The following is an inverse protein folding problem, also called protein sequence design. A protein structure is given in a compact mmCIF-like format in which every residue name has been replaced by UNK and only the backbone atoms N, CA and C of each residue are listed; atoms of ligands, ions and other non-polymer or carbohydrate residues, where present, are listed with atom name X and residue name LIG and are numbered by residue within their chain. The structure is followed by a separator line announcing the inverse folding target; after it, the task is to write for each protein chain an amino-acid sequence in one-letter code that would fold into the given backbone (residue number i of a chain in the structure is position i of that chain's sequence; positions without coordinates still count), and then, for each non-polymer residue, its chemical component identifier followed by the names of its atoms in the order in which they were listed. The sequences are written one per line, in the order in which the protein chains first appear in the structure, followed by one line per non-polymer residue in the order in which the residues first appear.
data_IF_661422836092
#
_entry.id   IF_661422836092
#
_cell.length_a   1.000
_cell.length_b   1.000
_cell.length_c   1.000
_cell.angle_alpha   90.00
_cell.angle_beta   90.00
_cell.angle_gamma   90.00
#
_symmetry.space_group_name_H-M   'P 1'
#
loop_
_entity.id
_entity.type
_entity.pdbx_description
1 polymer ?
#
# COMPACT_ATOMS: atom_id res chain seq x y z
N UNK A 1 -17.05 -5.77 6.60
CA UNK A 1 -16.89 -4.37 7.42
C UNK A 1 -15.45 -4.69 8.43
N UNK A 2 -14.94 -5.89 8.93
CA UNK A 2 -14.12 -6.08 10.34
C UNK A 2 -12.64 -6.76 9.47
N UNK A 3 -12.63 -6.65 8.04
CA UNK A 3 -11.42 -7.11 7.30
C UNK A 3 -10.20 -5.63 7.57
N UNK A 4 -11.45 -4.50 7.26
CA UNK A 4 -10.71 -3.25 6.80
C UNK A 4 -10.10 -2.59 7.93
N UNK A 5 -10.82 -2.99 8.68
CA UNK A 5 -10.18 -2.99 10.61
C UNK A 5 -8.84 -3.59 10.69
N UNK A 6 -8.83 -4.40 10.79
CA UNK A 6 -7.42 -5.34 11.06
C UNK A 6 -6.15 -4.79 9.86
N UNK A 7 -6.72 -4.74 8.87
CA UNK A 7 -5.35 -3.61 7.98
C UNK A 7 -5.19 -2.68 8.57
N UNK A 8 -5.78 -1.79 9.33
CA UNK A 8 -5.43 -0.34 9.94
C UNK A 8 -4.69 -0.58 11.43
N UNK A 9 -4.71 -1.57 12.06
CA UNK A 9 -4.09 -2.33 13.08
C UNK A 9 -2.70 -2.38 12.84
N UNK A 10 -2.55 -3.46 11.52
CA UNK A 10 -1.10 -4.09 11.34
C UNK A 10 -0.63 -2.69 10.74
N UNK A 11 -0.98 -1.59 9.81
CA UNK A 11 -0.39 -0.83 9.36
C UNK A 11 0.30 0.26 10.21
N UNK A 12 -0.78 0.95 11.40
CA UNK A 12 -0.16 1.39 12.80
C UNK A 12 1.09 0.51 13.26
N UNK A 13 0.90 -0.65 13.51
CA UNK A 13 1.88 -1.53 14.16
C UNK A 13 3.06 -1.61 13.23
N UNK A 14 3.30 -1.69 11.64
CA UNK A 14 3.99 -1.53 11.11
C UNK A 14 4.94 -0.02 10.52
N UNK A 15 4.42 0.86 11.03
CA UNK A 15 4.85 1.87 11.08
C UNK A 15 5.28 2.52 12.41
N UNK A 16 4.94 2.12 13.69
CA UNK A 16 4.97 2.31 15.27
C UNK A 16 6.10 3.25 15.41
N UNK A 17 7.52 2.52 14.45
CA UNK A 17 8.79 2.87 15.11
C UNK A 17 9.00 4.59 13.96
N UNK A 18 8.35 4.36 12.72
CA UNK A 18 8.64 5.71 12.50
C UNK A 18 7.68 6.78 13.28
N UNK A 19 6.15 6.47 13.97
CA UNK A 19 5.71 7.22 14.61
C UNK A 19 5.72 7.82 15.62
N UNK A 20 6.70 6.88 16.33
CA UNK A 20 7.33 7.22 17.74
C UNK A 20 8.69 8.38 17.74
N UNK A 21 9.25 7.87 16.34
CA UNK A 21 10.75 8.98 16.11
C UNK A 21 10.05 10.35 15.63
N UNK A 22 8.79 9.98 15.43
CA UNK A 22 8.39 11.28 14.69
C UNK A 22 7.34 12.52 15.60
N UNK A 23 6.58 11.63 16.45
CA UNK A 23 5.86 12.49 17.48
C UNK A 23 6.75 12.17 18.75
N UNK A 24 8.11 11.65 19.33
CA UNK A 24 8.62 12.04 20.05
C UNK A 24 9.17 12.95 20.28
N UNK A 25 9.21 14.38 18.87
CA UNK A 25 9.71 15.49 19.12
C UNK A 25 8.40 16.73 20.32
N UNK A 26 7.23 16.08 20.20
CA UNK A 26 6.22 17.20 20.78
C UNK A 26 5.06 16.00 21.24
N UNK A 27 6.07 14.76 22.41
CA UNK A 27 4.92 13.91 22.62
C UNK A 27 4.09 13.89 23.40
N UNK A 28 3.95 15.16 24.02
CA UNK A 28 3.00 15.93 25.18
C UNK A 28 1.94 16.39 24.27
N UNK A 29 2.24 17.22 22.96
CA UNK A 29 1.06 18.04 22.05
C UNK A 29 0.01 16.53 21.31
N UNK A 30 0.66 15.72 20.98
CA UNK A 30 0.04 14.28 20.83
C UNK A 30 -0.88 13.47 21.70
N UNK A 31 -0.40 13.43 22.89
CA UNK A 31 -1.04 12.72 24.06
C UNK A 31 -2.21 13.84 24.76
N UNK A 32 -2.12 15.07 24.22
CA UNK A 32 -3.53 15.66 24.78
C UNK A 32 -4.15 15.90 23.52
N UNK A 33 -4.06 15.63 22.35
CA UNK A 33 -4.74 15.47 21.14
C UNK A 33 -5.69 13.91 21.25
N UNK A 34 -4.85 12.79 21.57
CA UNK A 34 -5.06 11.50 21.68
C UNK A 34 -6.09 11.73 23.05
N UNK A 35 -6.18 12.10 23.58
CA UNK A 35 -6.77 12.46 25.21
C UNK A 35 -8.10 13.53 24.40
N UNK A 36 -8.06 14.16 23.99
CA UNK A 36 -9.42 15.03 23.78
C UNK A 36 -10.43 14.38 22.39
N UNK A 37 -9.39 13.42 21.81
CA UNK A 37 -10.52 12.66 21.12
C UNK A 37 -10.93 11.30 21.38
N UNK A 38 -10.94 10.73 22.94
CA UNK A 38 -11.11 9.79 23.41
C UNK A 38 -10.46 8.66 22.86
N UNK A 39 -9.36 8.82 22.61
CA UNK A 39 -8.67 7.25 21.96
C UNK A 39 -7.93 6.68 23.05
N UNK A 40 -7.71 7.34 23.80
CA UNK A 40 -6.90 6.82 25.06
C UNK A 40 -8.00 6.69 26.15
N UNK A 41 -8.74 6.10 26.67
CA UNK A 41 -9.17 5.95 28.16
C UNK A 41 -8.42 6.92 29.77
N UNK A 42 -8.72 7.28 30.19
CA UNK A 42 -8.40 8.06 31.27
C UNK A 42 -7.35 7.24 31.58
N UNK A 43 -7.60 6.24 32.43
CA UNK A 43 -6.21 5.57 32.80
C UNK A 43 -5.27 4.94 31.91
N UNK A 44 -5.10 5.30 30.82
CA UNK A 44 -4.50 4.81 29.91
C UNK A 44 -3.30 6.04 29.53
N UNK A 45 -4.43 7.50 30.00
CA UNK A 45 -3.53 8.69 29.46
C UNK A 45 -2.58 8.99 30.75
N UNK A 46 -3.18 8.85 31.98
CA UNK A 46 -2.44 8.82 33.53
C UNK A 46 -1.14 7.70 33.22
N UNK A 47 -1.44 6.63 32.63
CA UNK A 47 -0.37 6.21 32.72
C UNK A 47 0.78 6.46 31.69
N UNK A 48 0.41 7.03 30.58
CA UNK A 48 1.21 7.59 29.55
C UNK A 48 1.89 9.24 29.83
N UNK A 49 1.42 9.65 30.88
CA UNK A 49 1.66 10.88 31.56
C UNK A 49 2.50 10.43 32.61
N UNK A 50 2.99 9.74 32.94
CA UNK A 50 3.85 8.72 34.50
C UNK A 50 4.80 8.22 33.09
N UNK A 51 4.89 8.44 31.82
CA UNK A 51 6.13 7.97 31.28
C UNK A 51 7.25 9.37 31.42
N UNK A 52 8.44 9.40 31.92
CA UNK A 52 9.42 10.43 31.47
C UNK A 52 10.31 10.72 30.10
N UNK A 53 9.88 9.96 29.21
CA UNK A 53 10.46 9.96 28.05
C UNK A 53 9.41 10.38 26.89
N UNK A 54 9.73 10.99 25.97
CA UNK A 54 8.44 10.99 24.76
C UNK A 54 8.66 10.03 24.02
N UNK A 55 9.52 9.19 23.72
CA UNK A 55 9.37 8.50 23.00
C UNK A 55 8.47 6.96 23.32
N UNK A 56 8.95 6.86 24.72
CA UNK A 56 7.63 5.90 25.64
C UNK A 56 6.22 6.60 25.92
N UNK A 57 6.85 7.68 26.28
CA UNK A 57 5.07 8.08 25.88
C UNK A 57 4.29 7.66 24.88
N UNK A 58 4.88 8.33 23.31
CA UNK A 58 4.34 7.75 21.97
C UNK A 58 4.37 6.32 21.79
N UNK A 59 5.11 5.52 22.56
CA UNK A 59 5.36 4.01 22.40
C UNK A 59 3.81 3.61 22.83
N UNK A 60 3.65 3.80 24.64
CA UNK A 60 2.36 3.57 25.29
C UNK A 60 1.39 3.86 24.73
N UNK A 61 1.22 4.99 24.24
CA UNK A 61 -0.08 5.59 23.40
C UNK A 61 -0.14 5.13 22.12
N UNK A 62 0.49 4.47 21.26
CA UNK A 62 0.45 3.62 20.34
C UNK A 62 -0.09 2.39 20.74
N UNK A 63 0.81 1.91 21.61
CA UNK A 63 0.55 0.34 22.40
C UNK A 63 -1.00 0.12 22.82
N UNK A 64 -1.46 1.19 23.27
CA UNK A 64 -2.47 1.09 24.20
C UNK A 64 -3.93 1.51 23.44
N UNK A 65 -3.41 2.15 22.07
CA UNK A 65 -4.48 2.17 20.90
C UNK A 65 -4.86 0.82 20.02
N UNK A 66 -3.16 -0.20 20.05
CA UNK A 66 -3.28 -1.04 18.99
C UNK A 66 -3.82 -2.22 20.10
N UNK A 67 -3.95 -2.37 21.46
CA UNK A 67 -4.29 -2.75 22.80
C UNK A 67 -6.23 -2.64 22.29
N UNK A 68 -6.48 -1.63 22.66
CA UNK A 68 -7.59 -0.93 22.46
C UNK A 68 -8.57 -1.54 21.16
N UNK A 69 -7.93 -1.46 20.01
CA UNK A 69 -8.66 -2.75 19.05
C UNK A 69 -9.10 -1.70 17.41
N UNK A 70 -9.45 -1.87 16.58
CA UNK A 70 -9.58 -1.33 15.66
C UNK A 70 -10.18 0.12 15.32
N UNK A 71 -11.08 0.31 16.06
CA UNK A 71 -11.89 1.69 16.20
C UNK A 71 -10.27 2.66 16.54
N UNK A 72 -9.73 2.63 17.35
CA UNK A 72 -9.30 2.97 18.44
C UNK A 72 -7.96 3.29 17.36
N UNK A 73 -7.18 2.59 16.79
CA UNK A 73 -6.25 2.76 15.65
C UNK A 73 -6.81 3.30 14.13
N UNK A 74 -7.99 3.67 13.71
CA UNK A 74 -8.63 4.23 12.88
C UNK A 74 -8.65 5.62 13.40
N UNK A 75 -9.13 5.90 14.86
CA UNK A 75 -8.97 7.41 14.86
C UNK A 75 -7.64 7.69 15.35
N UNK A 76 -6.80 7.21 15.89
CA UNK A 76 -5.19 7.42 16.17
C UNK A 76 -5.00 8.09 14.47
N UNK A 77 -5.09 7.12 13.65
CA UNK A 77 -4.81 7.27 12.06
C UNK A 77 -5.60 8.86 11.62
N UNK A 78 -7.10 8.90 12.34
CA UNK A 78 -7.47 10.09 11.79
C UNK A 78 -7.11 11.34 12.23
N UNK A 79 -6.42 11.42 13.59
CA UNK A 79 -5.49 12.64 14.70
C UNK A 79 -4.45 12.87 13.41
N UNK A 80 -3.49 11.84 13.20
CA UNK A 80 -2.62 12.02 12.81
C UNK A 80 -2.35 12.67 11.12
N UNK A 81 -3.44 12.46 10.51
CA UNK A 81 -3.90 13.28 9.32
C UNK A 81 -4.57 14.85 9.73
N UNK A 82 -5.32 15.40 11.38
CA UNK A 82 -5.46 16.66 11.15
C UNK A 82 -4.36 17.55 10.83
N UNK A 83 -4.64 18.82 10.49
CA UNK A 83 -4.02 19.48 9.79
C UNK A 83 -3.51 19.79 11.00
N UNK A 84 -2.96 20.05 12.17
CA UNK A 84 -2.99 20.65 13.45
C UNK A 84 -1.16 19.53 13.64
N UNK A 85 -1.44 18.23 14.24
CA UNK A 85 -0.76 17.74 14.14
C UNK A 85 0.53 17.49 12.93
N UNK A 86 -0.12 17.59 11.58
CA UNK A 86 0.65 17.80 10.24
C UNK A 86 1.84 18.71 10.23
N UNK A 87 1.23 19.90 10.79
CA UNK A 87 1.64 21.44 10.60
C UNK A 87 2.86 21.27 11.97
N UNK A 88 2.23 21.00 13.35
CA UNK A 88 3.94 19.97 13.94
C UNK A 88 4.61 19.07 13.73
N UNK A 89 4.23 18.45 13.05
CA UNK A 89 5.11 17.01 12.64
C UNK A 89 5.19 17.17 10.81
N UNK A 90 5.54 18.54 10.27
CA UNK A 90 5.81 18.19 8.74
C UNK A 90 6.44 16.36 8.35
N UNK A 91 7.01 15.76 8.74
CA UNK A 91 7.22 14.57 8.47
C UNK A 91 6.38 13.56 8.31
N UNK A 92 5.49 13.61 9.32
CA UNK A 92 3.63 13.13 9.20
C UNK A 92 3.14 12.62 8.02
N UNK A 93 3.86 13.21 6.89
CA UNK A 93 3.15 13.55 5.50
C UNK A 93 3.00 12.11 4.74
N UNK A 94 3.76 11.22 4.58
CA UNK A 94 3.55 10.15 4.18
C UNK A 94 2.27 8.66 5.00
N UNK A 95 1.77 9.83 6.10
CA UNK A 95 0.67 9.09 6.46
C UNK A 95 -0.68 9.63 6.46
N UNK A 96 -1.18 10.71 5.39
CA UNK A 96 -1.96 11.12 4.86
C UNK A 96 -1.58 10.26 3.25
N UNK A 97 -0.25 10.24 3.01
CA UNK A 97 -0.91 9.16 1.73
C UNK A 97 -1.29 8.22 1.83
N UNK A 98 -0.73 7.18 3.10
CA UNK A 98 -1.82 6.12 3.70
C UNK A 98 -3.38 5.68 4.07
N UNK A 99 -4.03 6.77 3.58
CA UNK A 99 -5.43 6.15 3.20
C UNK A 99 -5.45 4.82 2.85
N UNK A 100 -6.30 3.57 4.20
CA UNK A 100 -6.64 2.46 3.56
C UNK A 100 -8.21 3.02 2.87
N UNK A 101 -8.22 2.46 1.73
CA UNK A 101 -9.26 3.17 -0.10
C UNK A 101 -10.34 3.14 1.34
N UNK A 102 -10.84 4.18 1.96
CA UNK A 102 -12.38 4.40 2.14
C UNK A 102 -13.21 5.04 0.98
N UNK A 103 -13.27 4.56 0.03
CA UNK A 103 -14.72 6.46 -0.99
C UNK A 103 -15.28 6.65 -0.09
N UNK A 104 -15.06 8.08 -0.43
CA UNK A 104 -16.11 9.47 0.08
C UNK A 104 -16.36 9.43 1.27
N UNK A 105 -15.94 10.96 1.41
CA UNK A 105 -16.76 12.06 2.01
C UNK A 105 -16.14 13.63 1.51
N UNK A 106 -16.47 13.76 -0.08
CA UNK A 106 -17.48 15.21 0.09
C UNK A 106 -16.91 16.38 1.00
N UNK A 107 -16.32 17.08 0.74
CA UNK A 107 -15.83 18.64 0.93
C UNK A 107 -15.35 19.24 -0.51
N UNK A 108 -16.25 19.37 -1.42
CA UNK A 108 -16.63 21.01 -2.16
C UNK A 108 -15.83 22.19 -1.22
N UNK A 109 -14.86 22.39 -2.53
CA UNK A 109 -14.52 23.56 -2.47
C UNK A 109 -14.54 24.40 -3.95
N UNK A 110 -15.38 24.96 -4.18
CA UNK A 110 -16.00 25.51 -5.54
C UNK A 110 -14.76 26.50 -6.57
N UNK A 111 -14.53 26.39 -7.54
CA UNK A 111 -14.81 27.37 -8.84
C UNK A 111 -14.49 27.35 -10.38
N UNK A 112 -16.03 26.83 -11.09
CA UNK A 112 -15.75 27.20 -12.35
C UNK A 112 -16.13 26.42 -13.48
N UNK A 113 -16.09 26.01 -14.25
CA UNK A 113 -16.35 25.61 -15.75
C UNK A 113 -17.41 24.36 -16.30
N UNK A 114 -19.00 24.84 -16.70
CA UNK A 114 -20.17 24.24 -16.93
C UNK A 114 -19.73 23.47 -18.12
N UNK A 115 -19.98 22.47 -18.39
CA UNK A 115 -20.53 20.93 -19.01
C UNK A 115 -19.61 20.98 -20.32
N UNK A 116 -20.17 19.20 -21.18
CA UNK A 116 -20.92 18.64 -20.89
C UNK A 116 -20.10 17.22 -21.94
N UNK A 117 -19.95 16.39 -22.01
CA UNK A 117 -19.33 15.37 -22.43
C UNK A 117 -19.23 13.70 -22.11
N UNK A 118 -20.31 12.86 -22.35
CA UNK A 118 -20.61 11.76 -21.21
C UNK A 118 -18.88 10.33 -21.84
N UNK A 119 -18.82 9.57 -20.60
CA UNK A 119 -18.34 8.46 -21.17
C UNK A 119 -16.83 8.54 -20.04
N UNK A 120 -16.98 9.16 -19.03
CA UNK A 120 -15.68 8.46 -17.73
C UNK A 120 -16.38 7.80 -16.90
N UNK A 121 -16.74 6.13 -17.00
CA UNK A 121 -16.68 5.57 -16.48
C UNK A 121 -16.84 4.09 -17.02
N UNK A 122 -16.53 3.05 -16.62
CA UNK A 122 -15.67 2.75 -14.90
C UNK A 122 -13.73 2.24 -15.89
N UNK A 123 -13.00 3.14 -15.53
CA UNK A 123 -11.51 2.59 -15.63
C UNK A 123 -11.01 1.44 -14.48
N UNK A 124 -11.21 0.88 -14.35
CA UNK A 124 -11.11 -0.55 -13.38
C UNK A 124 -9.46 -0.18 -13.15
N UNK A 125 -9.10 -0.29 -11.93
CA UNK A 125 -7.90 0.41 -11.41
C UNK A 125 -7.30 -1.20 -11.54
N UNK A 126 -6.56 -1.44 -12.64
CA UNK A 126 -6.07 -2.79 -12.98
C UNK A 126 -4.62 -2.99 -12.07
N UNK A 127 -5.10 -3.61 -11.18
CA UNK A 127 -3.87 -4.57 -10.19
C UNK A 127 -3.78 -5.55 -11.73
N UNK A 128 -2.60 -6.04 -11.72
CA UNK A 128 -2.78 -7.45 -12.66
C UNK A 128 -3.29 -8.34 -11.57
N UNK A 129 -4.44 -9.36 -11.73
CA UNK A 129 -4.83 -10.29 -11.11
C UNK A 129 -3.89 -11.82 -10.79
N UNK A 130 -4.27 -12.07 -10.37
CA UNK A 130 -3.28 -13.55 -10.36
C UNK A 130 -3.35 -14.40 -11.46
N UNK A 131 -4.56 -14.63 -11.72
CA UNK A 131 -5.27 -14.99 -13.21
C UNK A 131 -4.44 -14.50 -14.30
N UNK A 132 -4.61 -12.96 -14.42
CA UNK A 132 -4.14 -12.57 -15.17
C UNK A 132 -2.58 -13.17 -15.60
N UNK A 133 -1.72 -12.92 -14.32
CA UNK A 133 -0.15 -13.39 -14.42
C UNK A 133 -0.09 -14.64 -14.68
N UNK A 134 -1.17 -15.69 -14.16
CA UNK A 134 -0.85 -16.92 -14.62
C UNK A 134 -1.34 -17.11 -16.09
N UNK A 135 -2.38 -16.81 -16.70
CA UNK A 135 -2.41 -16.55 -18.49
C UNK A 135 -1.42 -16.41 -18.91
N UNK A 136 -0.86 -14.90 -18.45
CA UNK A 136 0.59 -14.34 -19.16
C UNK A 136 1.51 -15.29 -18.90
N UNK A 137 1.92 -16.57 -17.82
CA UNK A 137 2.62 -17.71 -17.62
C UNK A 137 2.75 -18.81 -18.40
N UNK A 138 1.25 -19.20 -18.77
CA UNK A 138 1.23 -19.77 -19.71
C UNK A 138 1.36 -19.58 -20.90
N UNK A 139 1.43 -18.25 -21.30
CA UNK A 139 1.68 -18.20 -22.58
C UNK A 139 3.37 -17.11 -23.30
N UNK A 140 3.90 -17.29 -21.87
CA UNK A 140 5.22 -16.94 -21.90
C UNK A 140 6.07 -18.21 -22.89
N UNK A 141 7.00 -18.21 -23.62
CA UNK A 141 7.76 -18.99 -24.11
C UNK A 141 8.98 -18.81 -23.42
N UNK A 142 9.84 -20.57 -23.39
CA UNK A 142 11.28 -20.52 -22.96
C UNK A 142 11.88 -18.99 -22.77
N UNK A 143 12.35 -18.11 -23.09
CA UNK A 143 12.67 -16.98 -23.04
C UNK A 143 11.89 -16.32 -21.70
N UNK A 144 11.17 -16.68 -20.93
CA UNK A 144 11.32 -15.98 -19.84
C UNK A 144 12.00 -15.36 -18.72
N UNK A 145 13.15 -16.20 -18.85
CA UNK A 145 14.21 -16.04 -18.18
C UNK A 145 14.80 -14.29 -18.50
N UNK A 146 15.64 -14.28 -20.10
CA UNK A 146 15.75 -13.32 -20.48
C UNK A 146 14.67 -12.24 -20.23
N UNK A 147 12.99 -12.30 -20.16
CA UNK A 147 12.72 -11.46 -19.98
C UNK A 147 12.34 -10.85 -18.76
N UNK A 148 12.81 -11.60 -17.80
CA UNK A 148 13.08 -11.49 -16.25
C UNK A 148 14.53 -10.23 -16.21
N UNK A 149 15.30 -11.01 -17.08
CA UNK A 149 16.20 -9.32 -17.11
C UNK A 149 16.12 -8.42 -17.42
N UNK A 150 15.59 -8.15 -19.05
CA UNK A 150 15.44 -7.32 -19.77
C UNK A 150 14.05 -6.45 -19.52
N UNK A 151 13.05 -7.30 -19.44
CA UNK A 151 11.37 -6.51 -19.44
C UNK A 151 11.36 -5.91 -18.02
N UNK A 152 11.49 -6.74 -16.85
CA UNK A 152 11.31 -6.62 -15.55
C UNK A 152 12.39 -6.08 -14.35
N UNK A 153 13.80 -6.17 -15.33
CA UNK A 153 15.07 -6.04 -14.43
C UNK A 153 15.56 -7.01 -12.99
N UNK A 154 14.83 -7.50 -13.46
CA UNK A 154 15.36 -8.73 -12.54
C UNK A 154 16.69 -9.68 -12.45
N UNK A 155 17.36 -10.02 -11.43
CA UNK A 155 18.70 -10.12 -11.23
C UNK A 155 18.92 -11.41 -11.70
N UNK A 156 20.07 -12.56 -12.14
CA UNK A 156 19.79 -13.75 -12.89
C UNK A 156 19.88 -14.21 -11.77
N UNK A 157 20.56 -14.39 -10.58
CA UNK A 157 20.59 -14.65 -9.54
C UNK A 157 19.38 -15.05 -8.62
N UNK A 158 18.55 -13.99 -8.90
CA UNK A 158 17.35 -14.55 -8.38
C UNK A 158 15.81 -15.39 -9.59
N UNK A 159 16.54 -15.20 -10.59
CA UNK A 159 15.73 -16.28 -11.54
C UNK A 159 16.49 -17.27 -11.44
N UNK A 160 17.77 -18.09 -10.73
CA UNK A 160 18.29 -19.15 -11.17
C UNK A 160 17.62 -19.77 -9.85
N UNK A 161 17.62 -19.19 -9.03
CA UNK A 161 16.41 -19.35 -7.33
C UNK A 161 15.29 -19.60 -7.72
N UNK A 162 14.50 -19.24 -8.39
CA UNK A 162 12.88 -19.46 -9.06
C UNK A 162 12.92 -20.75 -9.66
N UNK A 163 14.02 -20.41 -10.45
CA UNK A 163 14.31 -22.18 -11.66
C UNK A 163 14.76 -23.11 -10.69
N UNK A 164 15.44 -23.49 -9.83
CA UNK A 164 15.51 -24.09 -9.18
C UNK A 164 14.59 -24.48 -7.47
N UNK A 165 14.07 -23.51 -6.70
CA UNK A 165 12.97 -23.90 -6.58
C UNK A 165 11.58 -24.42 -6.42
N UNK A 166 11.49 -24.55 -7.95
CA UNK A 166 10.41 -24.95 -8.97
C UNK A 166 10.31 -26.09 -9.59
N UNK A 167 9.76 -26.87 -9.87
CA UNK A 167 9.67 -27.70 -10.02
C UNK A 167 8.72 -27.51 -11.90
N UNK A 168 7.64 -27.17 -11.67
CA UNK A 168 7.14 -26.64 -13.84
C UNK A 168 7.56 -25.35 -14.18
N UNK A 169 7.15 -25.18 -15.28
CA UNK A 169 7.49 -24.37 -16.31
C UNK A 169 6.63 -22.88 -15.57
N UNK A 170 5.35 -23.39 -15.64
CA UNK A 170 4.09 -22.27 -15.50
C UNK A 170 4.60 -21.36 -13.66
N UNK A 171 4.83 -22.45 -13.15
CA UNK A 171 5.19 -21.92 -11.73
C UNK A 171 7.00 -21.15 -11.67
N UNK A 172 7.84 -21.29 -12.41
CA UNK A 172 8.90 -20.66 -12.35
C UNK A 172 8.32 -19.06 -13.15
N UNK A 173 7.59 -19.15 -14.34
CA UNK A 173 7.07 -17.62 -15.33
C UNK A 173 6.33 -16.88 -13.76
N UNK A 174 5.22 -17.73 -13.36
CA UNK A 174 4.40 -17.10 -12.30
C UNK A 174 5.33 -16.50 -11.34
N UNK A 175 5.97 -17.19 -10.74
CA UNK A 175 6.89 -17.03 -9.29
C UNK A 175 7.73 -15.65 -9.75
N UNK A 176 8.32 -15.64 -11.36
CA UNK A 176 8.85 -14.16 -11.46
C UNK A 176 8.12 -12.91 -11.59
N UNK A 177 6.95 -13.35 -12.38
CA UNK A 177 5.98 -11.90 -12.33
C UNK A 177 5.36 -11.56 -11.07
N UNK A 178 5.09 -12.73 -10.07
CA UNK A 178 5.06 -12.12 -8.74
C UNK A 178 5.76 -11.27 -8.04
N UNK A 179 7.05 -11.45 -7.98
CA UNK A 179 8.34 -11.45 -7.87
C UNK A 179 8.32 -9.81 -8.21
N UNK A 180 7.96 -9.35 -9.81
CA UNK A 180 7.87 -8.64 -10.17
C UNK A 180 7.50 -7.32 -9.83
N UNK A 181 5.63 -8.40 -9.97
CA UNK A 181 4.61 -7.38 -9.54
C UNK A 181 4.63 -6.83 -7.67
N UNK A 182 5.19 -7.37 -6.94
CA UNK A 182 5.55 -7.20 -5.63
C UNK A 182 6.75 -6.12 -5.40
N UNK A 183 7.86 -5.98 -6.48
CA UNK A 183 8.56 -5.43 -6.27
C UNK A 183 8.34 -3.43 -6.96
N UNK A 184 7.26 -4.05 -8.25
CA UNK A 184 6.84 -2.47 -8.50
C UNK A 184 5.64 -1.71 -7.88
N UNK A 185 4.74 -2.46 -6.62
CA UNK A 185 3.82 -2.19 -5.82
C UNK A 185 2.09 -1.97 -6.57
N UNK A 186 2.87 -0.36 -6.57
CA UNK A 186 1.87 0.38 -7.45
C UNK A 186 2.02 0.65 -9.02
N UNK A 187 2.97 0.46 -8.87
CA UNK A 187 3.27 0.12 -11.17
C UNK A 187 2.94 -0.62 -11.95
N UNK A 188 2.66 -2.30 -11.03
CA UNK A 188 2.55 -3.19 -11.59
C UNK A 188 1.16 -3.12 -12.46
N UNK A 189 0.63 -2.68 -13.83
CA UNK A 189 -0.32 -2.37 -14.02
C UNK A 189 -0.34 -3.34 -14.87
N UNK A 190 -1.53 -4.15 -15.44
CA UNK A 190 -2.06 -5.07 -16.54
C UNK A 190 -1.62 -3.80 -18.14
N UNK A 191 -0.83 -3.08 -18.28
CA UNK A 191 -0.93 -2.05 -19.38
C UNK A 191 0.57 -1.46 -19.11
N UNK A 192 0.94 -1.70 -17.92
CA UNK A 192 2.51 -1.62 -17.74
C UNK A 192 3.64 -2.79 -18.23
N UNK A 193 2.85 -4.18 -17.48
CA UNK A 193 3.31 -5.22 -18.00
C UNK A 193 3.10 -5.35 -19.95
N UNK A 194 1.74 -4.94 -20.05
CA UNK A 194 1.13 -5.48 -21.76
C UNK A 194 2.69 -4.13 -22.69
N UNK A 195 2.87 -3.08 -21.90
CA UNK A 195 4.07 -2.04 -23.03
C UNK A 195 5.39 -2.79 -22.40
N UNK A 196 5.56 -3.33 -21.92
CA UNK A 196 6.60 -4.04 -21.54
C UNK A 196 7.24 -5.15 -21.88
N UNK A 197 6.43 -6.37 -22.17
CA UNK A 197 6.32 -7.17 -23.05
C UNK A 197 6.09 -7.23 -24.67
N UNK A 198 5.13 -5.88 -24.90
CA UNK A 198 5.38 -5.06 -26.53
C UNK A 198 6.50 -4.54 -26.75
N UNK A 199 7.14 -4.32 -25.92
CA UNK A 199 8.19 -2.99 -26.36
C UNK A 199 9.52 -3.89 -26.54
N UNK A 200 9.62 -5.36 -26.30
CA UNK A 200 10.56 -6.39 -26.50
C UNK A 200 10.46 -7.51 -27.05
N UNK A 201 10.77 -7.42 -27.97
CA UNK A 201 10.68 -9.06 -29.39
C UNK A 201 11.10 -10.19 -28.90
N UNK A 202 10.59 -10.19 -27.92
CA UNK A 202 10.83 -11.56 -26.96
C UNK A 202 9.99 -13.35 -27.88
N UNK A 203 9.56 -12.86 -28.81
CA UNK A 203 9.03 -13.96 -29.34
C UNK A 203 7.28 -14.60 -28.52
N UNK A 204 7.22 -13.54 -27.91
CA UNK A 204 5.98 -13.83 -26.77
C UNK A 204 4.47 -13.96 -27.95
N UNK A 205 3.97 -14.59 -28.14
CA UNK A 205 2.24 -14.43 -28.53
C UNK A 205 1.20 -13.13 -28.54
N UNK A 206 0.88 -12.55 -29.06
CA UNK A 206 0.08 -11.74 -28.78
C UNK A 206 -1.11 -11.89 -28.24
N UNK A 207 -1.53 -13.01 -28.57
CA UNK A 207 -2.33 -13.35 -28.15
C UNK A 207 -2.71 -13.66 -26.48
N UNK A 208 -1.07 -13.88 -26.03
CA UNK A 208 -1.18 -14.17 -24.47
C UNK A 208 -1.04 -12.72 -23.57
N UNK A 209 -0.40 -11.80 -24.32
CA UNK A 209 -0.41 -10.56 -23.68
C UNK A 209 -1.94 -9.50 -23.81
N UNK A 210 -2.35 -10.21 -25.06
CA UNK A 210 -3.48 -9.50 -25.05
C UNK A 210 -5.11 -9.92 -24.35
N UNK A 211 -5.04 -10.99 -23.47
CA UNK A 211 -5.25 -10.90 -21.87
C UNK A 211 -4.90 -10.02 -20.90
N UNK A 212 -4.55 -8.78 -21.12
CA UNK A 212 -3.82 -8.33 -20.36
C UNK A 212 -4.57 -6.71 -20.97
N UNK A 213 -5.30 -6.92 -21.94
CA UNK A 213 -5.91 -5.33 -21.94
C UNK A 213 -7.50 -5.50 -22.08
N UNK A 214 -8.02 -7.37 -22.24
CA UNK A 214 -9.31 -7.67 -21.98
C UNK A 214 -9.89 -7.27 -20.63
N UNK A 215 -10.40 -6.07 -20.13
CA UNK A 215 -10.25 -5.13 -18.99
C UNK A 215 -11.81 -5.31 -19.37
N UNK A 216 -13.13 -5.84 -18.43
CA UNK A 216 -14.70 -5.81 -18.32
C UNK A 216 -14.71 -4.77 -17.48
#
# INVERSE_FOLDING_TARGET
MAEDAADVVHLLKGQKATLIEILRADADFVVQHAHSRYLVSDQGYEKIQSCRVPSEKVQELLDHVIWRGPEAAQGMLDLLKEKEIQETFPKLDFVKDLRVKTPLSVEESELQGPTPAKKALRKGCGRVTEKQLMIVAKGLGSNWRQIGIQALGIKNVKLEQIEEEKRTYVERVFAMLIYWSNRKKEKATAANLHSLLSQEDLGVPPESIECLLETD
#
